data_IF_898999039140
#
_entry.id   IF_898999039140
#
_cell.length_a   1.000
_cell.length_b   1.000
_cell.length_c   1.000
_cell.angle_alpha   90.00
_cell.angle_beta   90.00
_cell.angle_gamma   90.00
#
_symmetry.space_group_name_H-M   'P 1'
#
loop_
_entity.id
_entity.type
_entity.pdbx_description
1 polymer ?
#
# COMPACT_ATOMS: atom_id res chain seq x y z
N UNK A 1 20.23 5.41 30.97
CA UNK A 1 19.54 5.04 29.44
C UNK A 1 20.40 3.33 29.79
N UNK A 2 21.69 2.94 29.82
CA UNK A 2 22.44 1.94 29.51
C UNK A 2 21.74 0.98 31.01
N UNK A 3 21.01 1.70 31.92
CA UNK A 3 20.66 0.25 33.14
C UNK A 3 19.37 -0.49 32.62
N UNK A 4 18.40 0.03 31.65
CA UNK A 4 17.35 -0.32 30.96
C UNK A 4 17.25 -1.63 29.79
N UNK A 5 18.68 -1.45 29.85
CA UNK A 5 19.10 -2.37 28.51
C UNK A 5 20.09 -3.32 28.49
N UNK A 6 20.60 -3.36 29.52
CA UNK A 6 22.08 -4.58 29.59
C UNK A 6 22.80 -5.45 28.27
N UNK A 7 23.04 -6.22 28.02
CA UNK A 7 23.56 -7.13 27.18
C UNK A 7 22.56 -7.42 26.09
N UNK A 8 21.00 -7.62 26.45
CA UNK A 8 20.39 -7.52 25.26
C UNK A 8 19.52 -6.66 24.87
N UNK A 9 20.01 -5.23 25.78
CA UNK A 9 19.29 -4.07 25.66
C UNK A 9 19.79 -3.43 24.53
N UNK A 10 20.81 -3.78 23.57
CA UNK A 10 21.47 -3.15 22.76
C UNK A 10 20.70 -3.56 21.28
N UNK A 11 19.91 -4.76 21.08
CA UNK A 11 19.13 -5.34 20.38
C UNK A 11 17.51 -4.41 20.63
N UNK A 12 16.88 -4.24 21.91
CA UNK A 12 15.79 -3.66 21.95
C UNK A 12 16.19 -1.81 22.06
N UNK A 13 17.44 -1.63 22.00
CA UNK A 13 17.14 -0.13 22.25
C UNK A 13 17.87 0.03 20.47
N UNK A 14 18.31 -0.57 19.75
CA UNK A 14 18.26 -0.72 17.91
C UNK A 14 16.82 -0.78 17.46
N UNK A 15 15.66 -1.63 17.97
CA UNK A 15 14.92 -1.49 17.37
C UNK A 15 13.96 -0.45 17.97
N UNK A 16 13.85 0.24 19.18
CA UNK A 16 13.68 0.82 19.55
C UNK A 16 13.58 2.46 18.53
N UNK A 17 14.57 2.49 18.75
CA UNK A 17 16.00 3.60 17.56
C UNK A 17 15.18 3.21 16.51
N UNK A 18 15.10 2.37 15.56
CA UNK A 18 14.59 2.18 14.43
C UNK A 18 12.88 2.76 14.01
N UNK A 19 12.30 2.07 15.18
CA UNK A 19 10.77 2.26 15.52
C UNK A 19 10.58 3.87 15.62
N UNK A 20 11.10 4.70 15.86
CA UNK A 20 10.82 6.09 15.83
C UNK A 20 11.41 6.55 14.85
N UNK A 21 12.37 6.11 14.23
CA UNK A 21 12.43 6.32 12.51
C UNK A 21 11.46 5.96 11.74
N UNK A 22 11.27 5.41 11.63
CA UNK A 22 10.06 4.77 10.87
C UNK A 22 8.52 5.11 11.38
N UNK A 23 8.88 5.57 12.55
CA UNK A 23 7.57 6.94 13.22
C UNK A 23 7.84 8.15 12.14
N UNK A 24 8.53 8.73 12.51
CA UNK A 24 9.11 9.97 11.95
C UNK A 24 8.67 10.51 10.09
N UNK A 25 9.32 9.20 9.91
CA UNK A 25 9.52 8.79 7.84
C UNK A 25 7.93 8.34 7.68
N UNK A 26 7.55 8.12 8.61
CA UNK A 26 5.67 7.86 8.21
C UNK A 26 4.71 9.19 8.26
N UNK A 27 5.34 9.66 9.50
CA UNK A 27 4.77 10.70 9.69
C UNK A 27 5.13 12.20 8.32
N UNK A 28 6.40 12.01 7.87
CA UNK A 28 6.78 12.87 7.04
C UNK A 28 6.25 12.31 5.72
N UNK A 29 5.81 11.34 5.34
CA UNK A 29 5.41 10.58 3.63
C UNK A 29 4.03 11.33 3.92
N UNK A 30 3.11 10.61 5.23
CA UNK A 30 1.67 11.53 5.40
C UNK A 30 1.45 12.72 5.03
N UNK A 31 2.23 13.43 5.87
CA UNK A 31 2.30 14.78 5.72
C UNK A 31 2.79 15.61 4.39
N UNK A 32 3.55 14.98 3.94
CA UNK A 32 4.10 16.07 2.53
C UNK A 32 4.10 15.21 1.41
N UNK A 33 3.59 13.96 1.43
CA UNK A 33 3.03 13.06 0.31
C UNK A 33 2.13 11.95 -0.37
N UNK A 34 1.54 11.44 0.63
CA UNK A 34 0.35 10.96 1.07
C UNK A 34 -0.54 10.50 2.30
N UNK A 35 -1.40 11.35 2.48
CA UNK A 35 -1.81 11.25 3.40
C UNK A 35 -2.68 10.00 3.95
N UNK A 36 -2.80 9.31 2.56
CA UNK A 36 -3.45 7.85 2.63
C UNK A 36 -2.09 6.45 3.52
N UNK A 37 -1.00 6.79 3.24
CA UNK A 37 0.33 6.11 3.73
C UNK A 37 0.63 5.38 4.81
N UNK A 38 1.21 4.36 4.36
CA UNK A 38 0.96 3.05 5.95
C UNK A 38 2.03 2.23 5.40
N UNK A 39 3.20 1.83 6.00
CA UNK A 39 4.00 1.14 5.90
C UNK A 39 3.50 -0.68 5.76
N UNK A 40 3.03 -0.88 6.30
CA UNK A 40 1.75 -1.94 5.98
C UNK A 40 0.62 -2.28 5.77
N UNK A 41 -0.17 -0.88 5.19
CA UNK A 41 -1.55 -0.79 4.57
C UNK A 41 -1.78 0.20 4.28
N UNK A 42 -1.11 0.71 3.05
CA UNK A 42 -1.72 1.98 2.41
C UNK A 42 -3.81 1.81 2.12
N UNK A 43 -3.88 3.19 2.43
CA UNK A 43 -5.39 3.49 2.28
C UNK A 43 -6.42 2.54 3.16
N UNK A 44 -5.36 2.23 4.35
CA UNK A 44 -6.62 1.08 4.78
C UNK A 44 -7.48 1.91 5.48
N UNK A 45 -7.74 2.83 5.78
CA UNK A 45 -9.01 3.72 6.19
C UNK A 45 -10.02 3.62 5.24
N UNK A 46 -9.38 3.60 4.01
CA UNK A 46 -10.78 3.31 2.72
C UNK A 46 -11.04 2.01 2.80
N UNK A 47 -10.75 1.14 3.32
CA UNK A 47 -10.96 -0.20 3.59
C UNK A 47 -11.74 -0.62 4.37
N UNK A 48 -11.84 0.32 5.76
CA UNK A 48 -12.52 0.06 6.78
C UNK A 48 -13.67 0.75 6.97
N UNK A 49 -13.79 1.71 5.93
CA UNK A 49 -14.79 2.66 5.98
C UNK A 49 -16.38 1.86 5.56
N UNK A 50 -16.57 1.47 6.48
CA UNK A 50 -17.79 -0.08 6.67
C UNK A 50 -19.20 0.84 6.42
N UNK A 51 -19.15 2.27 6.28
CA UNK A 51 -20.17 2.93 6.14
C UNK A 51 -20.89 3.39 4.97
N UNK A 52 -19.66 3.15 3.95
CA UNK A 52 -20.14 3.83 2.62
C UNK A 52 -19.11 3.35 1.61
N UNK A 53 -19.38 2.40 0.50
CA UNK A 53 -18.77 2.33 -0.54
C UNK A 53 -18.08 3.62 -1.41
N UNK A 54 -18.88 4.79 -0.85
CA UNK A 54 -18.72 5.97 -2.00
C UNK A 54 -17.47 6.50 -1.58
N UNK A 55 -16.87 6.83 -0.35
CA UNK A 55 -15.23 7.28 0.05
C UNK A 55 -14.29 6.09 -0.79
N UNK A 56 -14.93 5.43 -1.09
CA UNK A 56 -13.68 4.65 -1.60
C UNK A 56 -13.84 4.62 -3.43
N UNK A 57 -14.99 4.46 -3.61
CA UNK A 57 -15.52 4.81 -5.00
C UNK A 57 -14.55 5.86 -5.58
N UNK A 58 -14.87 7.27 -4.94
CA UNK A 58 -14.83 8.29 -5.28
C UNK A 58 -12.95 8.07 -4.91
N UNK A 59 -12.49 8.10 -4.30
CA UNK A 59 -11.23 8.03 -4.39
C UNK A 59 -10.05 6.89 -5.64
N UNK A 60 -11.04 5.76 -5.84
CA UNK A 60 -10.94 5.11 -7.09
C UNK A 60 -11.00 5.79 -8.85
N UNK A 61 -12.00 7.01 -8.61
CA UNK A 61 -12.13 8.01 -9.53
C UNK A 61 -10.95 9.30 -9.75
N UNK A 62 -10.28 9.25 -8.80
CA UNK A 62 -9.41 10.52 -8.40
C UNK A 62 -8.39 10.50 -9.22
N UNK A 63 -7.48 11.13 -9.63
CA UNK A 63 -6.20 10.82 -10.35
C UNK A 63 -5.51 9.85 -9.30
N UNK A 64 -4.25 9.31 -10.47
CA UNK A 64 -3.55 8.50 -9.31
C UNK A 64 -2.65 9.16 -8.45
N UNK A 65 -2.85 8.59 -7.11
CA UNK A 65 -1.03 9.20 -6.22
C UNK A 65 -0.09 8.83 -6.40
N UNK A 66 0.70 9.40 -5.44
CA UNK A 66 2.01 9.11 -6.14
C UNK A 66 2.52 7.40 -5.68
N UNK A 67 2.11 6.93 -5.05
CA UNK A 67 1.93 5.15 -4.33
C UNK A 67 1.17 4.95 -5.37
N UNK A 68 0.36 5.10 -6.04
CA UNK A 68 -0.06 3.96 -6.95
C UNK A 68 0.21 3.69 -8.24
N UNK A 69 1.11 5.19 -8.38
CA UNK A 69 2.05 5.53 -9.86
C UNK A 69 3.40 4.51 -9.45
N UNK A 70 3.60 4.49 -8.12
CA UNK A 70 4.33 3.47 -8.30
C UNK A 70 4.13 1.49 -8.04
N UNK A 71 3.41 1.80 -7.39
CA UNK A 71 2.25 -0.21 -7.45
C UNK A 71 2.07 0.02 -9.03
N UNK A 72 1.44 1.02 -9.88
CA UNK A 72 1.19 0.47 -11.39
C UNK A 72 2.44 0.48 -12.23
N UNK A 73 3.37 0.93 -11.61
CA UNK A 73 5.49 0.98 -12.93
C UNK A 73 5.25 -0.38 -12.29
N UNK A 74 5.16 -1.05 -11.50
CA UNK A 74 5.69 -2.50 -11.19
C UNK A 74 5.17 -3.36 -11.54
N UNK A 75 3.58 -3.64 -11.29
CA UNK A 75 2.43 -3.98 -12.35
C UNK A 75 2.95 -4.65 -13.60
N UNK A 76 2.86 -3.09 -14.20
CA UNK A 76 3.01 -2.94 -15.77
C UNK A 76 4.48 -3.90 -16.02
N UNK A 77 5.64 -4.00 -15.22
CA UNK A 77 6.83 -4.39 -15.30
C UNK A 77 6.67 -5.80 -15.56
N UNK A 78 5.70 -6.23 -14.92
CA UNK A 78 5.23 -7.77 -14.35
C UNK A 78 4.82 -8.06 -15.12
N UNK A 79 3.75 -7.36 -15.53
CA UNK A 79 2.81 -7.82 -16.86
C UNK A 79 3.25 -7.82 -18.41
N UNK A 80 4.30 -7.21 -18.59
CA UNK A 80 5.36 -7.16 -19.86
C UNK A 80 6.13 -8.48 -19.92
N UNK A 81 6.78 -8.71 -18.67
CA UNK A 81 7.84 -9.59 -18.44
C UNK A 81 7.02 -10.99 -18.28
N UNK A 82 5.54 -10.83 -17.84
CA UNK A 82 4.92 -12.67 -17.74
C UNK A 82 4.15 -12.79 -18.51
N UNK A 83 3.43 -11.61 -19.19
CA UNK A 83 2.84 -11.67 -19.81
C UNK A 83 1.30 -12.63 -19.71
N UNK A 84 0.57 -12.63 -18.44
CA UNK A 84 -0.12 -13.88 -18.07
C UNK A 84 -1.94 -13.55 -19.19
N UNK A 85 -2.49 -14.63 -19.14
CA UNK A 85 -3.40 -14.99 -19.36
C UNK A 85 -4.92 -15.10 -18.62
N UNK A 86 -4.16 -14.82 -17.08
CA UNK A 86 -5.37 -15.11 -15.97
C UNK A 86 -4.54 -13.95 -14.97
N UNK A 87 -4.78 -13.04 -14.19
CA UNK A 87 -4.43 -12.38 -13.28
C UNK A 87 -5.38 -12.59 -12.10
N UNK A 88 -5.21 -13.57 -10.50
CA UNK A 88 -5.89 -12.99 -9.75
C UNK A 88 -5.26 -12.59 -8.55
N UNK A 89 -6.41 -11.91 -8.07
CA UNK A 89 -5.61 -10.48 -6.81
C UNK A 89 -6.62 -11.18 -5.53
N UNK A 90 -5.68 -11.24 -4.51
CA UNK A 90 -5.94 -11.60 -2.79
C UNK A 90 -6.01 -10.31 -2.44
N UNK A 91 -7.33 -10.76 -1.49
CA UNK A 91 -7.41 -9.43 -0.75
C UNK A 91 -7.61 -9.99 0.61
N UNK A 92 -6.65 -10.56 1.13
CA UNK A 92 -6.74 -10.92 2.65
C UNK A 92 -7.40 -9.94 3.77
N UNK A 93 -7.10 -8.48 3.41
CA UNK A 93 -7.36 -7.63 4.83
C UNK A 93 -8.17 -6.49 4.01
N UNK A 94 -9.18 -5.64 4.68
CA UNK A 94 -9.01 -3.99 4.42
C UNK A 94 -8.29 -3.21 3.85
N UNK A 95 -6.90 -3.52 4.37
CA UNK A 95 -5.70 -1.95 3.89
C UNK A 95 -6.07 -2.60 2.57
N UNK A 96 -5.77 -3.86 1.80
CA UNK A 96 -5.25 -4.30 0.74
C UNK A 96 -6.15 -3.62 -0.58
N UNK A 97 -7.68 -3.53 0.03
CA UNK A 97 -8.64 -3.16 -1.41
C UNK A 97 -8.43 -2.55 -1.96
N UNK A 98 -8.33 -1.21 -1.55
CA UNK A 98 -8.44 -0.23 -2.39
C UNK A 98 -7.07 -0.13 -3.56
N UNK A 99 -5.93 -0.97 -3.20
CA UNK A 99 -4.62 -1.00 -4.01
C UNK A 99 -5.11 -1.97 -4.88
N UNK A 100 -5.88 -3.47 -4.41
CA UNK A 100 -6.45 -4.11 -5.59
C UNK A 100 -7.41 -3.90 -6.69
N UNK A 101 -7.78 -2.51 -6.09
CA UNK A 101 -9.12 -1.97 -7.18
C UNK A 101 -8.13 -1.24 -8.34
N UNK A 102 -7.02 -0.82 -7.84
CA UNK A 102 -6.32 0.40 -8.95
C UNK A 102 -5.60 -0.91 -9.62
N UNK A 103 -4.84 -1.58 -9.18
CA UNK A 103 -4.47 -2.80 -9.66
C UNK A 103 -4.78 -2.99 -10.88
N UNK A 104 -6.17 -3.61 -10.62
CA UNK A 104 -7.84 -4.18 -11.45
C UNK A 104 -8.29 -3.35 -12.58
N UNK A 105 -8.30 -1.91 -11.97
CA UNK A 105 -8.42 -0.66 -13.11
C UNK A 105 -7.35 -0.78 -14.10
N UNK A 106 -6.16 -0.42 -13.86
CA UNK A 106 -5.47 -0.50 -14.88
C UNK A 106 -5.26 -1.73 -16.09
N UNK A 107 -5.52 -3.03 -15.06
CA UNK A 107 -5.36 -4.17 -15.82
C UNK A 107 -6.45 -4.13 -16.85
N UNK A 108 -7.37 -4.20 -16.71
CA UNK A 108 -8.91 -4.10 -17.22
C UNK A 108 -8.44 -2.49 -18.60
N UNK A 109 -7.85 -1.82 -18.19
CA UNK A 109 -8.14 -0.65 -18.65
C UNK A 109 -6.67 -0.83 -20.33
N UNK A 110 -5.50 -1.61 -19.88
CA UNK A 110 -4.38 -2.31 -20.14
C UNK A 110 -4.20 -3.03 -20.95
N UNK A 111 -5.04 -4.45 -20.54
CA UNK A 111 -4.66 -5.97 -20.80
C UNK A 111 -5.97 -5.85 -20.83
N UNK A 112 -6.66 -5.45 -22.20
CA UNK A 112 -8.07 -6.31 -21.81
C UNK A 112 -8.87 -7.84 -22.51
N UNK A 113 -7.37 -8.36 -22.81
CA UNK A 113 -7.63 -9.77 -22.89
C UNK A 113 -7.38 -10.61 -22.08
N UNK A 114 -6.51 -10.12 -20.79
CA UNK A 114 -6.28 -10.63 -19.36
C UNK A 114 -7.86 -10.89 -18.58
N UNK A 115 -7.40 -12.50 -18.51
CA UNK A 115 -8.91 -12.67 -17.73
C UNK A 115 -8.89 -11.99 -15.64
N UNK A 116 -9.46 -11.55 -15.19
CA UNK A 116 -9.29 -10.99 -13.76
C UNK A 116 -9.85 -11.32 -12.70
N UNK A 117 -9.68 -11.60 -12.04
CA UNK A 117 -10.32 -12.52 -10.57
C UNK A 117 -9.96 -12.15 -9.24
#
# INVERSE_FOLDING_TARGET
MEFAFGSMGMQDKAKHLATLYLEDLSDFIVECIDENFGFSRYAERLGRSANSFDELYNHLQNELTFIDEITIKILKERAEKVQPKLVLISVPFPGNLYSAFRCAQFIKANYPNIKLS
#
